data_IF_947460745178
#
_entry.id   IF_947460745178
#
_cell.length_a   1.000
_cell.length_b   1.000
_cell.length_c   1.000
_cell.angle_alpha   90.00
_cell.angle_beta   90.00
_cell.angle_gamma   90.00
#
_symmetry.space_group_name_H-M   'P 1'
#
loop_
_entity.id
_entity.type
_entity.pdbx_description
1 polymer ?
#
# COMPACT_ATOMS: atom_id res chain seq x y z
N UNK A 1 -24.83 -24.74 7.73
CA UNK A 1 -24.77 -23.86 6.26
C UNK A 1 -24.57 -22.89 6.09
N UNK A 2 -23.85 -22.00 7.05
CA UNK A 2 -22.96 -20.55 6.92
C UNK A 2 -21.68 -20.58 6.96
N UNK A 3 -21.06 -21.67 6.93
CA UNK A 3 -19.33 -21.70 6.18
C UNK A 3 -19.55 -21.80 5.24
N UNK A 4 -20.09 -22.62 4.15
CA UNK A 4 -20.36 -22.22 2.78
C UNK A 4 -19.75 -20.79 2.19
N UNK A 5 -20.50 -19.85 2.20
CA UNK A 5 -21.02 -18.43 1.98
C UNK A 5 -19.59 -17.76 2.98
N UNK A 6 -18.85 -18.16 4.07
CA UNK A 6 -17.53 -17.39 4.25
C UNK A 6 -16.84 -17.54 3.33
N UNK A 7 -16.44 -18.93 2.88
CA UNK A 7 -15.69 -20.07 2.17
C UNK A 7 -15.59 -19.16 0.98
N UNK A 8 -16.69 -19.20 -0.23
CA UNK A 8 -17.25 -18.50 -1.34
C UNK A 8 -16.96 -17.02 -1.31
N UNK A 9 -17.22 -16.42 0.02
CA UNK A 9 -16.84 -14.81 -0.02
C UNK A 9 -15.20 -14.72 0.14
N UNK A 10 -14.40 -15.41 1.11
CA UNK A 10 -13.29 -15.67 0.84
C UNK A 10 -12.28 -15.79 -0.54
N UNK A 11 -13.18 -17.01 -0.90
CA UNK A 11 -12.54 -17.07 -2.46
C UNK A 11 -12.85 -16.16 -3.45
N UNK A 12 -14.18 -15.54 -3.60
CA UNK A 12 -14.01 -14.65 -4.16
C UNK A 12 -13.39 -13.28 -3.61
N UNK A 13 -13.11 -12.65 -2.62
CA UNK A 13 -11.77 -11.57 -2.42
C UNK A 13 -10.41 -12.44 -2.74
N UNK A 14 -10.11 -13.28 -2.77
CA UNK A 14 -8.88 -13.89 -3.32
C UNK A 14 -8.95 -13.72 -4.56
N UNK A 15 -10.07 -14.12 -5.56
CA UNK A 15 -10.26 -14.02 -6.98
C UNK A 15 -9.84 -12.81 -7.78
N UNK A 16 -10.69 -11.77 -6.70
CA UNK A 16 -10.70 -10.21 -7.11
C UNK A 16 -9.09 -10.03 -6.92
N UNK A 17 -8.52 -10.30 -5.64
CA UNK A 17 -7.50 -8.85 -5.52
C UNK A 17 -6.29 -10.27 -6.41
N UNK A 18 -6.20 -11.60 -6.87
CA UNK A 18 -5.49 -11.82 -7.76
C UNK A 18 -5.78 -11.11 -9.63
N UNK A 19 -7.37 -10.73 -9.91
CA UNK A 19 -7.38 -10.16 -10.91
C UNK A 19 -6.90 -8.80 -10.56
N UNK A 20 -7.29 -7.81 -9.74
CA UNK A 20 -6.86 -6.93 -9.54
C UNK A 20 -5.19 -6.92 -9.71
N UNK A 21 -4.35 -7.49 -9.25
CA UNK A 21 -2.78 -7.93 -9.12
C UNK A 21 -2.02 -8.28 -10.54
N UNK A 22 -3.33 -8.78 -11.39
CA UNK A 22 -2.45 -9.31 -12.74
C UNK A 22 -3.38 -8.19 -13.67
N UNK A 23 -4.29 -7.09 -13.62
CA UNK A 23 -4.87 -6.23 -14.43
C UNK A 23 -3.76 -5.06 -14.50
N UNK A 24 -4.13 -4.62 -12.86
CA UNK A 24 -2.97 -3.08 -12.49
C UNK A 24 -1.87 -3.25 -12.53
N UNK A 25 -1.11 -4.60 -12.37
CA UNK A 25 0.33 -4.75 -12.75
C UNK A 25 0.74 -4.78 -13.62
N UNK A 26 1.50 -4.07 -13.97
CA UNK A 26 2.78 -4.04 -15.48
C UNK A 26 3.62 -4.92 -15.67
N UNK A 27 2.70 -5.81 -16.54
CA UNK A 27 3.74 -7.08 -17.02
C UNK A 27 5.19 -6.51 -17.25
N UNK A 28 5.67 -7.45 -16.06
CA UNK A 28 7.46 -6.92 -16.49
C UNK A 28 7.65 -8.09 -17.87
N UNK A 29 8.16 -7.54 -18.97
CA UNK A 29 8.46 -8.28 -20.34
C UNK A 29 10.24 -8.64 -20.19
N UNK A 30 10.70 -9.39 -20.39
CA UNK A 30 11.79 -9.71 -20.23
C UNK A 30 12.77 -9.39 -21.50
N UNK A 31 12.81 -8.23 -21.72
CA UNK A 31 12.53 -7.84 -23.16
C UNK A 31 14.39 -7.71 -22.55
N UNK A 32 15.46 -8.08 -23.33
CA UNK A 32 16.93 -7.80 -23.18
C UNK A 32 17.75 -7.23 -21.69
N UNK A 33 18.90 -8.41 -21.16
CA UNK A 33 19.54 -8.35 -20.13
C UNK A 33 18.71 -8.44 -19.04
N UNK A 34 18.76 -9.83 -18.01
CA UNK A 34 18.19 -9.83 -17.08
C UNK A 34 17.82 -8.70 -15.90
N UNK A 35 19.32 -8.29 -16.22
CA UNK A 35 19.27 -6.80 -14.93
C UNK A 35 18.33 -5.63 -15.24
N UNK A 36 17.83 -5.89 -16.47
CA UNK A 36 16.40 -4.37 -17.01
C UNK A 36 15.54 -5.17 -16.27
N UNK A 37 15.42 -6.44 -16.17
CA UNK A 37 13.87 -7.04 -15.75
C UNK A 37 13.57 -7.12 -14.14
N UNK A 38 14.90 -6.99 -13.67
CA UNK A 38 14.85 -6.64 -12.23
C UNK A 38 14.61 -5.40 -11.48
N UNK A 39 15.15 -4.45 -12.62
CA UNK A 39 15.19 -3.17 -11.94
C UNK A 39 13.91 -2.63 -12.25
N UNK A 40 13.28 -3.36 -13.34
CA UNK A 40 11.79 -2.40 -13.58
C UNK A 40 10.81 -3.68 -12.63
N UNK A 41 11.19 -4.65 -11.96
CA UNK A 41 10.13 -5.36 -10.61
C UNK A 41 10.89 -4.41 -9.96
N UNK A 42 11.85 -4.22 -9.36
CA UNK A 42 12.00 -3.36 -8.56
C UNK A 42 11.69 -1.82 -8.83
N UNK A 43 11.21 -1.48 -9.67
CA UNK A 43 10.42 0.01 -9.35
C UNK A 43 8.66 -0.78 -9.53
N UNK A 44 8.26 -1.75 -9.90
CA UNK A 44 7.18 -2.00 -9.90
C UNK A 44 6.41 -1.79 -8.09
N UNK A 45 7.53 -2.71 -7.52
CA UNK A 45 7.36 -3.32 -6.18
C UNK A 45 7.45 -1.93 -5.02
N UNK A 46 8.31 -0.84 -5.72
CA UNK A 46 8.57 0.34 -4.81
C UNK A 46 7.38 1.22 -5.34
N UNK A 47 6.82 1.29 -6.29
CA UNK A 47 5.09 1.57 -7.03
C UNK A 47 4.22 1.34 -6.29
N UNK A 48 4.16 0.15 -5.82
CA UNK A 48 3.38 -0.98 -4.82
C UNK A 48 2.92 -0.32 -3.46
N UNK A 49 4.22 -0.25 -3.08
CA UNK A 49 4.85 0.26 -1.19
C UNK A 49 4.38 1.72 -1.35
N UNK A 50 4.58 2.72 -2.57
CA UNK A 50 3.71 4.06 -2.96
C UNK A 50 2.83 3.85 -2.57
N UNK A 51 1.68 3.03 -3.23
CA UNK A 51 0.30 3.39 -3.09
C UNK A 51 -0.21 3.00 -1.61
N UNK A 52 -0.04 1.99 -1.10
CA UNK A 52 -0.24 1.53 0.20
C UNK A 52 0.09 2.72 0.97
N UNK A 53 1.46 3.32 1.05
CA UNK A 53 1.30 4.96 1.51
C UNK A 53 0.46 5.82 1.69
N UNK A 54 0.27 5.88 0.37
CA UNK A 54 -1.06 6.95 0.12
C UNK A 54 -2.32 6.47 0.80
N UNK A 55 -2.55 5.19 1.18
CA UNK A 55 -4.00 4.50 1.56
C UNK A 55 -4.01 4.85 3.53
N UNK A 56 -2.61 4.45 3.52
CA UNK A 56 -2.63 4.91 5.03
C UNK A 56 -2.32 6.40 5.46
N UNK A 57 -1.97 6.92 4.50
CA UNK A 57 -2.15 8.55 4.56
C UNK A 57 -3.90 9.31 4.97
N UNK A 58 -4.30 8.84 3.80
CA UNK A 58 -6.02 8.45 3.50
C UNK A 58 -6.76 8.08 5.20
N UNK A 59 -5.82 7.20 5.32
CA UNK A 59 -6.61 6.37 6.61
C UNK A 59 -6.25 7.57 7.74
N UNK A 60 -4.91 8.09 7.96
CA UNK A 60 -4.52 8.55 9.06
C UNK A 60 -5.34 9.78 9.28
N UNK A 61 -5.54 10.84 8.13
CA UNK A 61 -6.45 12.06 7.74
C UNK A 61 -7.76 11.63 8.30
N UNK A 62 -8.40 10.47 8.29
CA UNK A 62 -10.02 10.32 8.52
C UNK A 62 -9.87 10.42 10.54
N UNK A 63 -8.75 9.81 11.26
CA UNK A 63 -8.52 9.25 12.23
C UNK A 63 -8.24 10.76 12.95
N UNK A 64 -7.57 11.68 12.31
CA UNK A 64 -7.43 12.98 12.98
C UNK A 64 -8.87 13.85 12.35
N UNK A 65 -9.10 13.84 11.40
CA UNK A 65 -10.58 14.17 11.56
C UNK A 65 -11.67 13.62 11.99
N UNK A 66 -12.01 12.79 12.65
CA UNK A 66 -13.23 11.92 13.46
C UNK A 66 -12.22 12.21 15.01
N UNK A 67 -11.00 12.52 15.25
CA UNK A 67 -10.41 12.95 16.70
C UNK A 67 -10.34 14.56 16.78
N UNK A 68 -10.84 15.27 16.30
CA UNK A 68 -10.98 16.66 15.90
C UNK A 68 -12.29 17.11 16.75
N UNK A 69 -13.40 16.00 16.13
CA UNK A 69 -15.03 16.42 16.16
C UNK A 69 -14.89 15.49 18.03
N UNK A 70 -14.28 14.36 18.12
CA UNK A 70 -14.40 13.48 19.52
C UNK A 70 -13.77 14.70 20.42
N UNK A 71 -12.72 15.20 20.58
CA UNK A 71 -11.71 16.52 21.53
C UNK A 71 -10.86 15.37 22.22
N UNK A 72 -10.55 14.23 21.59
CA UNK A 72 -9.98 12.87 21.84
C UNK A 72 -8.58 13.33 21.52
N UNK A 73 -7.56 13.16 22.77
CA UNK A 73 -5.85 13.37 22.30
C UNK A 73 -5.04 12.69 22.05
N UNK A 74 -5.62 11.21 22.44
CA UNK A 74 -5.10 9.75 22.27
C UNK A 74 -5.34 9.70 20.38
N UNK A 75 -6.86 10.18 20.27
CA UNK A 75 -6.94 9.46 18.42
C UNK A 75 -6.38 10.47 17.41
N UNK A 76 -5.97 11.89 18.16
CA UNK A 76 -4.88 12.57 17.81
C UNK A 76 -3.84 12.46 17.60
N UNK A 77 -3.41 11.79 18.45
CA UNK A 77 -1.94 11.44 18.24
C UNK A 77 -2.04 10.11 17.82
N UNK A 78 -2.24 8.96 17.49
CA UNK A 78 -2.43 7.96 16.96
C UNK A 78 -2.94 8.13 15.62
N UNK A 79 -3.62 8.82 15.44
CA UNK A 79 -3.62 9.38 13.83
C UNK A 79 -2.83 10.52 13.45
N UNK A 80 -1.82 11.16 13.63
CA UNK A 80 -0.56 11.70 13.24
C UNK A 80 0.16 10.22 13.39
N UNK A 81 0.51 9.65 14.32
CA UNK A 81 1.15 8.69 13.86
C UNK A 81 0.85 7.76 12.80
N UNK A 82 -0.04 7.80 12.37
CA UNK A 82 -0.07 6.99 11.00
C UNK A 82 0.13 7.64 9.83
N UNK A 83 0.03 8.46 10.19
CA UNK A 83 0.04 9.70 9.22
C UNK A 83 2.05 9.90 8.91
N UNK A 84 1.95 10.38 9.83
CA UNK A 84 3.77 9.82 9.96
C UNK A 84 4.33 8.75 9.54
N UNK A 85 3.91 7.55 9.31
CA UNK A 85 4.12 6.81 9.08
C UNK A 85 3.98 6.22 7.52
N UNK A 86 2.67 7.02 7.29
CA UNK A 86 2.43 6.83 5.90
C UNK A 86 2.98 7.66 4.60
N UNK A 87 3.41 8.78 5.60
CA UNK A 87 4.37 10.01 4.39
C UNK A 87 6.01 8.98 4.43
N UNK A 88 6.36 8.50 5.14
CA UNK A 88 7.51 7.56 5.35
C UNK A 88 7.62 6.46 4.03
N UNK A 89 6.65 5.58 4.38
CA UNK A 89 6.01 4.62 3.68
C UNK A 89 6.24 4.97 2.14
N UNK A 90 5.44 6.06 2.05
CA UNK A 90 5.31 6.41 0.36
C UNK A 90 6.37 7.02 -0.43
N UNK A 91 7.51 7.70 0.73
CA UNK A 91 8.51 7.93 0.59
C UNK A 91 9.79 7.24 0.29
N UNK A 92 9.37 5.70 0.54
CA UNK A 92 10.22 5.23 0.93
C UNK A 92 11.82 4.31 -0.31
N UNK A 93 10.93 4.65 -1.82
CA UNK A 93 12.22 4.74 -2.47
C UNK A 93 12.97 6.37 -2.96
N UNK A 94 12.56 7.59 -2.67
CA UNK A 94 13.11 8.30 -2.66
C UNK A 94 14.57 8.64 -1.15
N UNK A 95 14.16 7.96 -0.09
CA UNK A 95 14.63 7.80 1.09
C UNK A 95 15.71 6.40 0.63
N UNK A 96 15.72 5.26 0.31
CA UNK A 96 16.53 4.37 -0.07
C UNK A 96 17.24 4.99 -1.30
N UNK A 97 16.81 6.06 -2.14
CA UNK A 97 17.74 6.47 -2.86
C UNK A 97 18.68 7.36 -1.89
N UNK A 98 18.38 7.70 -1.58
CA UNK A 98 19.19 9.45 -0.55
C UNK A 98 20.71 8.77 0.34
N UNK A 99 19.76 7.52 0.97
CA UNK A 99 20.82 6.56 1.26
C UNK A 99 21.79 6.02 0.67
N UNK A 100 21.48 5.08 -0.24
CA UNK A 100 22.25 4.52 -1.08
C UNK A 100 23.11 5.36 -2.03
N UNK A 101 22.80 6.22 -2.36
CA UNK A 101 23.19 7.29 -3.49
C UNK A 101 23.65 6.41 -5.00
#
# INVERSE_FOLDING_TARGET
MKLKFKRKRLLSLYIMLMLTGTVFVPTAYAEGDPMTTVNNLSTFIFGFIRAIGMIILGFGIVQIGLSLKSHDPSQRANGFLTLAGGIIITFTKEILTLIAG
#
